data_IF_701812491791
#
_entry.id   IF_701812491791
#
_cell.length_a   1.000
_cell.length_b   1.000
_cell.length_c   1.000
_cell.angle_alpha   90.00
_cell.angle_beta   90.00
_cell.angle_gamma   90.00
#
_symmetry.space_group_name_H-M   'P 1'
#
loop_
_entity.id
_entity.type
_entity.pdbx_description
1 polymer ?
#
# COMPACT_ATOMS: atom_id res chain seq x y z
N UNK A 1 -29.90 -4.93 1.85
CA UNK A 1 -29.28 -5.63 2.61
C UNK A 1 -28.26 -4.64 3.67
N UNK A 2 -28.44 -4.35 4.81
CA UNK A 2 -27.52 -3.87 5.84
C UNK A 2 -26.11 -4.00 6.28
N UNK A 3 -25.46 -4.03 6.89
CA UNK A 3 -24.23 -4.48 7.26
C UNK A 3 -24.83 -5.71 8.37
N UNK A 4 -25.76 -5.53 9.45
CA UNK A 4 -26.28 -6.15 10.21
C UNK A 4 -26.69 -7.34 9.72
N UNK A 5 -27.64 -7.43 8.77
CA UNK A 5 -28.00 -7.87 8.17
C UNK A 5 -27.09 -9.40 7.27
N UNK A 6 -26.02 -8.59 6.93
CA UNK A 6 -24.88 -9.74 6.47
C UNK A 6 -24.34 -10.25 7.32
N UNK A 7 -24.19 -9.43 8.08
CA UNK A 7 -23.10 -10.64 9.77
C UNK A 7 -24.17 -11.57 10.41
N UNK A 8 -25.43 -11.60 10.35
CA UNK A 8 -26.56 -12.71 10.49
C UNK A 8 -26.59 -13.68 9.29
N UNK A 9 -26.85 -13.59 8.35
CA UNK A 9 -26.44 -14.34 7.29
C UNK A 9 -24.62 -14.95 7.27
N UNK A 10 -23.88 -14.56 7.29
CA UNK A 10 -22.09 -14.98 7.51
C UNK A 10 -22.26 -15.68 8.97
N UNK A 11 -22.65 -15.38 10.14
CA UNK A 11 -23.04 -16.25 11.36
C UNK A 11 -23.66 -17.51 11.20
N UNK A 12 -24.97 -17.41 10.37
CA UNK A 12 -25.72 -18.62 9.70
C UNK A 12 -25.12 -19.11 8.91
N UNK A 13 -24.04 -19.27 8.30
CA UNK A 13 -23.53 -20.46 7.30
C UNK A 13 -22.74 -20.59 7.99
N UNK A 14 -22.44 -22.08 7.19
CA UNK A 14 -21.33 -22.86 7.65
C UNK A 14 -20.23 -22.97 7.13
N UNK A 15 -20.24 -22.57 5.69
CA UNK A 15 -19.21 -22.22 4.59
C UNK A 15 -18.67 -21.51 4.95
N UNK A 16 -19.10 -19.64 5.22
CA UNK A 16 -18.63 -18.87 5.58
C UNK A 16 -17.49 -19.11 6.92
N UNK A 17 -16.50 -19.03 6.67
CA UNK A 17 -15.17 -18.81 7.75
C UNK A 17 -15.35 -17.40 8.37
N UNK A 18 -15.00 -16.09 7.63
CA UNK A 18 -15.56 -15.12 8.80
C UNK A 18 -15.50 -13.84 7.83
N UNK A 19 -15.94 -12.76 8.56
CA UNK A 19 -15.70 -11.65 7.78
C UNK A 19 -15.00 -9.95 8.23
N UNK A 20 -14.47 -9.81 7.18
CA UNK A 20 -13.65 -8.34 8.29
C UNK A 20 -14.21 -6.97 6.90
N UNK A 21 -14.06 -5.76 7.90
CA UNK A 21 -14.84 -4.57 7.02
C UNK A 21 -13.16 -4.05 6.86
N UNK A 22 -12.65 -3.04 5.92
CA UNK A 22 -11.94 -2.22 5.24
C UNK A 22 -11.95 -1.42 5.48
N UNK A 23 -11.25 -0.58 4.00
CA UNK A 23 -12.18 0.77 3.81
C UNK A 23 -11.60 1.55 4.91
N UNK A 24 -12.66 2.91 4.44
CA UNK A 24 -12.99 3.89 5.94
C UNK A 24 -13.44 3.60 7.37
N UNK A 25 -14.26 2.76 6.84
CA UNK A 25 -15.01 2.09 8.35
C UNK A 25 -13.89 1.16 8.95
N UNK A 26 -13.16 0.00 8.02
CA UNK A 26 -11.90 -0.44 8.99
C UNK A 26 -11.31 -0.06 9.94
N UNK A 27 -10.84 1.59 9.10
CA UNK A 27 -9.61 1.84 10.04
C UNK A 27 -9.60 3.30 10.53
N UNK A 28 -11.46 2.96 10.85
CA UNK A 28 -12.32 4.51 11.13
C UNK A 28 -11.42 5.47 11.19
N UNK A 29 -11.23 5.90 9.91
CA UNK A 29 -10.58 6.90 9.02
C UNK A 29 -11.63 7.88 7.79
N UNK A 30 -11.72 9.18 7.93
CA UNK A 30 -12.87 9.76 7.25
C UNK A 30 -14.24 9.21 7.64
N UNK A 31 -14.57 8.70 7.96
CA UNK A 31 -15.83 8.27 8.17
C UNK A 31 -17.37 9.13 8.25
N UNK A 32 -18.38 9.19 7.75
CA UNK A 32 -19.17 9.95 7.73
C UNK A 32 -20.28 9.15 7.23
N UNK A 33 -21.85 9.57 6.98
CA UNK A 33 -23.42 9.48 6.74
C UNK A 33 -23.19 8.69 5.36
N UNK A 34 -22.17 9.35 4.67
CA UNK A 34 -22.29 8.64 3.42
C UNK A 34 -21.26 7.60 2.71
N UNK A 35 -20.30 7.36 3.99
CA UNK A 35 -19.54 6.27 4.20
C UNK A 35 -20.16 4.71 3.67
N UNK A 36 -19.85 3.89 2.92
CA UNK A 36 -20.15 2.75 2.91
C UNK A 36 -19.11 1.50 3.72
N UNK A 37 -19.77 0.47 3.67
CA UNK A 37 -19.18 -0.94 3.89
C UNK A 37 -18.63 -1.62 3.05
N UNK A 38 -17.15 -1.61 2.99
CA UNK A 38 -16.10 -2.37 2.03
C UNK A 38 -16.13 -3.68 3.25
N UNK A 39 -16.95 -4.77 2.60
CA UNK A 39 -16.93 -5.95 3.31
C UNK A 39 -16.48 -7.01 2.49
N UNK A 40 -15.74 -7.49 2.89
CA UNK A 40 -14.84 -9.03 2.42
C UNK A 40 -15.59 -10.06 3.49
N UNK A 41 -16.05 -11.08 2.85
CA UNK A 41 -16.54 -12.28 3.58
C UNK A 41 -15.41 -13.72 3.15
N UNK A 42 -15.22 -14.08 3.93
CA UNK A 42 -13.92 -15.37 3.53
C UNK A 42 -14.93 -16.62 3.60
N UNK A 43 -14.30 -17.67 2.67
CA UNK A 43 -15.49 -18.75 2.76
C UNK A 43 -14.43 -19.56 2.52
N UNK A 44 -14.90 -21.23 3.34
CA UNK A 44 -14.57 -22.33 3.20
C UNK A 44 -14.16 -23.26 2.41
N UNK A 45 -14.14 -22.83 0.73
CA UNK A 45 -13.74 -23.29 -0.85
C UNK A 45 -14.09 -22.46 -1.52
N UNK A 46 -13.76 -22.53 -2.56
CA UNK A 46 -14.05 -21.52 -4.26
C UNK A 46 -15.47 -22.18 -4.13
N UNK A 47 -15.92 -23.24 -4.22
CA UNK A 47 -17.22 -23.76 -4.81
C UNK A 47 -18.34 -22.64 -3.50
N UNK A 48 -17.62 -22.90 -2.49
CA UNK A 48 -18.76 -21.75 -1.64
C UNK A 48 -18.59 -20.50 -1.95
N UNK A 49 -17.55 -19.84 -2.18
CA UNK A 49 -17.62 -18.83 -3.13
C UNK A 49 -18.56 -18.20 -4.15
N UNK A 50 -18.36 -19.05 -4.95
CA UNK A 50 -19.22 -18.98 -6.60
C UNK A 50 -20.52 -19.54 -5.92
N UNK A 51 -21.13 -19.63 -5.00
CA UNK A 51 -22.40 -19.88 -3.97
C UNK A 51 -22.61 -18.80 -3.81
N UNK A 52 -21.82 -18.13 -2.79
CA UNK A 52 -22.12 -16.82 -2.22
C UNK A 52 -22.22 -15.89 -2.87
N UNK A 53 -21.39 -15.44 -3.92
CA UNK A 53 -21.50 -14.64 -4.90
C UNK A 53 -22.56 -14.04 -5.64
N UNK A 54 -23.25 -15.90 -6.16
CA UNK A 54 -24.30 -15.74 -7.02
C UNK A 54 -25.52 -15.35 -6.30
N UNK A 55 -25.85 -15.67 -5.15
CA UNK A 55 -27.13 -15.22 -4.31
C UNK A 55 -26.65 -13.06 -3.77
N UNK A 56 -25.44 -12.98 -3.17
CA UNK A 56 -24.87 -11.64 -3.20
C UNK A 56 -23.81 -11.25 -4.71
N UNK A 57 -23.96 -10.74 -5.49
CA UNK A 57 -23.32 -10.57 -6.38
C UNK A 57 -23.04 -8.96 -6.14
N UNK A 58 -21.19 -8.47 -6.40
CA UNK A 58 -20.71 -7.59 -6.06
C UNK A 58 -21.18 -5.92 -6.79
N UNK A 59 -21.70 -5.20 -5.84
CA UNK A 59 -22.57 -4.11 -6.62
C UNK A 59 -22.20 -2.89 -6.06
N UNK A 60 -20.99 -2.39 -7.19
CA UNK A 60 -20.41 -1.03 -6.90
C UNK A 60 -20.92 0.31 -6.57
N UNK A 61 -20.59 1.23 -5.58
CA UNK A 61 -21.93 1.77 -4.97
C UNK A 61 -22.95 1.49 -3.94
N UNK A 62 -23.10 0.61 -3.72
CA UNK A 62 -23.79 -0.21 -2.72
C UNK A 62 -23.51 0.28 -1.34
N UNK A 63 -24.77 0.40 -0.57
CA UNK A 63 -24.44 0.55 0.63
C UNK A 63 -23.32 -0.34 1.60
N UNK A 64 -23.50 -1.32 1.33
CA UNK A 64 -22.40 -2.49 1.84
C UNK A 64 -21.85 -3.37 0.56
N UNK A 65 -20.32 -2.94 0.53
CA UNK A 65 -19.78 -3.83 -1.06
C UNK A 65 -19.56 -4.76 -0.64
N UNK A 66 -19.97 -6.49 -1.24
CA UNK A 66 -19.39 -7.23 -0.66
C UNK A 66 -18.42 -8.03 -1.63
N UNK A 67 -17.01 -8.04 -1.42
CA UNK A 67 -16.23 -8.86 -2.27
C UNK A 67 -15.97 -10.18 -0.99
N UNK A 68 -15.08 -11.03 -1.67
CA UNK A 68 -15.20 -12.01 -1.34
C UNK A 68 -13.63 -13.44 -1.21
N UNK A 69 -13.33 -13.95 -0.63
CA UNK A 69 -11.88 -14.32 -0.37
C UNK A 69 -11.98 -16.07 -0.05
N UNK A 70 -10.97 -16.92 -0.44
CA UNK A 70 -11.09 -18.14 0.47
C UNK A 70 -9.89 -17.60 1.54
N UNK A 71 -9.45 -18.68 2.45
CA UNK A 71 -8.71 -18.37 3.21
C UNK A 71 -6.94 -18.01 2.69
N UNK A 72 -7.12 -19.57 1.65
CA UNK A 72 -6.05 -19.97 0.66
C UNK A 72 -5.59 -18.71 0.07
N UNK A 73 -6.71 -18.27 -0.64
CA UNK A 73 -6.23 -16.79 -1.64
C UNK A 73 -6.06 -15.96 -0.50
N UNK A 74 -5.88 -15.54 0.64
CA UNK A 74 -5.57 -14.40 1.55
C UNK A 74 -4.17 -14.85 2.05
N UNK A 75 -3.98 -15.88 1.88
CA UNK A 75 -2.15 -16.61 2.55
C UNK A 75 -1.51 -16.53 1.03
N UNK A 76 -2.25 -16.41 0.15
CA UNK A 76 -1.15 -16.65 -1.10
C UNK A 76 -1.56 -14.73 -1.93
N UNK A 77 -1.73 -14.13 -1.05
CA UNK A 77 -1.92 -12.95 -2.01
C UNK A 77 -0.49 -12.07 -1.40
N UNK A 78 0.04 -11.54 -2.86
CA UNK A 78 1.12 -11.28 -3.06
C UNK A 78 0.73 -9.99 -3.92
N UNK A 79 -0.18 -9.29 -3.82
CA UNK A 79 -0.58 -7.97 -4.97
C UNK A 79 -0.59 -6.89 -3.42
N UNK A 80 0.37 -5.93 -3.69
CA UNK A 80 0.45 -5.05 -2.98
C UNK A 80 -0.94 -4.14 -2.39
N UNK A 81 -1.33 -4.29 -3.71
CA UNK A 81 -2.83 -3.30 -3.60
C UNK A 81 -3.83 -4.15 -2.60
N UNK A 82 -3.82 -5.74 -3.10
CA UNK A 82 -5.07 -6.62 -2.29
C UNK A 82 -4.72 -6.51 -0.76
N UNK A 83 -3.56 -6.38 -0.78
CA UNK A 83 -2.97 -6.35 0.79
C UNK A 83 -3.02 -5.40 1.21
N UNK A 84 -2.64 -3.85 0.72
CA UNK A 84 -3.47 -2.94 1.60
C UNK A 84 -4.57 -2.61 1.24
N UNK A 85 -5.95 -3.37 0.84
CA UNK A 85 -7.20 -3.71 1.00
C UNK A 85 -7.72 -3.92 2.29
N UNK A 86 -6.59 -5.18 2.98
CA UNK A 86 -7.32 -5.77 4.19
C UNK A 86 -6.39 -5.55 5.09
N UNK A 87 -4.91 -4.78 4.98
CA UNK A 87 -4.04 -3.87 5.86
C UNK A 87 -5.12 -3.05 6.72
N UNK A 88 -5.07 -3.22 8.01
CA UNK A 88 -5.60 -2.53 9.37
C UNK A 88 -7.31 -2.47 9.41
N UNK A 89 -7.66 -4.03 8.76
CA UNK A 89 -9.17 -4.22 8.48
C UNK A 89 -9.21 -4.29 10.04
N UNK A 90 -10.54 -4.56 10.10
CA UNK A 90 -11.66 -4.71 11.12
C UNK A 90 -12.17 -6.86 11.58
N UNK A 91 -11.24 -7.38 11.90
CA UNK A 91 -12.10 -8.81 11.62
C UNK A 91 -12.88 -8.76 12.63
N UNK A 92 -14.49 -8.67 12.05
CA UNK A 92 -15.91 -8.45 13.02
C UNK A 92 -16.30 -9.96 13.53
N UNK A 93 -16.02 -11.10 12.45
CA UNK A 93 -16.35 -12.45 12.76
C UNK A 93 -15.41 -13.06 12.44
N UNK A 94 -14.77 -14.61 13.47
CA UNK A 94 -13.95 -15.34 12.90
C UNK A 94 -14.43 -16.80 13.12
N UNK A 95 -14.31 -17.65 12.49
CA UNK A 95 -14.66 -18.89 12.81
C UNK A 95 -13.34 -19.99 12.52
N UNK A 96 -12.53 -19.35 12.76
CA UNK A 96 -11.02 -20.32 12.19
C UNK A 96 -9.99 -19.98 13.72
N UNK A 97 -10.63 -20.30 14.64
CA UNK A 97 -9.65 -20.43 15.70
C UNK A 97 -8.90 -19.17 15.72
N UNK A 98 -8.89 -17.69 15.20
CA UNK A 98 -7.86 -16.76 15.07
C UNK A 98 -7.12 -16.79 13.91
N UNK A 99 -7.04 -17.73 12.81
CA UNK A 99 -6.47 -18.15 11.32
C UNK A 99 -6.53 -16.70 10.81
N UNK A 100 -7.89 -16.21 10.58
CA UNK A 100 -8.40 -15.09 9.62
C UNK A 100 -8.10 -14.06 10.53
N UNK A 101 -7.91 -13.91 11.58
CA UNK A 101 -7.36 -12.92 12.21
C UNK A 101 -6.00 -12.29 12.11
N UNK A 102 -5.26 -13.47 12.10
CA UNK A 102 -3.49 -13.56 12.06
C UNK A 102 -3.09 -13.21 10.29
N UNK A 103 -4.10 -14.06 9.45
CA UNK A 103 -4.01 -13.75 8.13
C UNK A 103 -4.07 -12.13 7.75
N UNK A 104 -5.39 -11.84 8.39
CA UNK A 104 -5.48 -9.68 7.95
C UNK A 104 -4.66 -9.45 8.45
N UNK A 105 -4.28 -9.40 10.10
CA UNK A 105 -2.80 -8.85 10.34
C UNK A 105 -1.69 -8.74 9.60
N UNK A 106 -1.51 -10.13 8.75
CA UNK A 106 -0.33 -9.92 8.03
C UNK A 106 -0.33 -9.64 6.69
N UNK A 107 -1.31 -9.01 6.34
CA UNK A 107 -1.43 -8.37 4.68
C UNK A 107 -1.21 -7.01 4.77
N UNK A 108 -0.78 -5.68 6.13
CA UNK A 108 -0.03 -4.87 6.28
C UNK A 108 1.57 -5.21 5.35
N UNK A 109 2.25 -6.29 6.09
CA UNK A 109 3.37 -6.16 5.14
C UNK A 109 3.77 -6.72 4.03
N UNK A 110 4.65 -6.89 3.90
CA UNK A 110 5.54 -7.44 2.56
C UNK A 110 5.24 -8.64 2.88
N UNK A 111 4.99 -9.94 1.92
CA UNK A 111 6.08 -11.05 2.04
C UNK A 111 7.98 -11.14 2.22
N UNK A 112 8.00 -11.63 3.44
CA UNK A 112 9.48 -12.00 3.24
C UNK A 112 10.51 -12.30 1.86
N UNK A 113 9.83 -12.84 0.96
CA UNK A 113 10.24 -13.79 -0.25
C UNK A 113 9.90 -12.42 -1.44
N UNK A 114 8.90 -11.90 -0.85
CA UNK A 114 8.94 -10.83 -2.42
C UNK A 114 9.47 -9.07 -1.67
N UNK A 115 9.87 -9.19 -0.73
CA UNK A 115 10.45 -7.81 -0.10
C UNK A 115 11.40 -7.22 -1.23
N UNK A 116 12.86 -8.12 -0.87
CA UNK A 116 13.69 -7.53 -1.66
C UNK A 116 13.61 -7.07 -3.61
N UNK A 117 12.57 -7.66 -4.51
CA UNK A 117 12.48 -7.45 -5.30
C UNK A 117 11.54 -6.44 -5.39
N UNK A 118 10.73 -6.12 -4.57
CA UNK A 118 9.66 -4.83 -4.60
C UNK A 118 10.65 -3.81 -4.30
N UNK A 119 11.38 -3.44 -3.06
CA UNK A 119 12.62 -2.88 -2.84
C UNK A 119 13.13 -2.80 -4.57
N UNK A 120 14.06 -3.64 -4.71
CA UNK A 120 14.66 -3.43 -5.99
C UNK A 120 14.38 -2.72 -7.64
N UNK A 121 12.93 -3.52 -7.65
CA UNK A 121 12.40 -1.88 -8.60
C UNK A 121 11.44 -1.08 -8.60
N UNK A 122 10.83 -1.20 -7.23
CA UNK A 122 10.80 0.63 -7.03
C UNK A 122 11.73 1.17 -6.73
N UNK A 123 12.96 0.88 -6.19
CA UNK A 123 13.80 1.77 -6.25
C UNK A 123 14.59 2.01 -7.55
N UNK A 124 14.72 1.41 -8.49
CA UNK A 124 15.13 1.41 -9.91
C UNK A 124 14.32 2.59 -10.49
N UNK A 125 12.67 2.27 -10.72
CA UNK A 125 12.23 3.10 -11.28
C UNK A 125 12.02 4.65 -10.70
N UNK A 126 12.25 4.87 -9.08
CA UNK A 126 12.05 6.09 -8.36
C UNK A 126 13.47 6.64 -8.81
N UNK A 127 15.16 6.02 -9.04
CA UNK A 127 15.90 6.64 -10.01
C UNK A 127 16.07 7.02 -10.84
N UNK A 128 15.25 6.50 -12.01
CA UNK A 128 15.06 6.90 -13.24
C UNK A 128 14.10 7.46 -13.55
N UNK A 129 12.65 8.10 -12.72
CA UNK A 129 12.23 9.15 -12.76
C UNK A 129 12.40 10.44 -12.14
N UNK A 130 13.58 10.57 -11.14
CA UNK A 130 13.84 11.44 -10.65
C UNK A 130 15.16 11.61 -11.55
N UNK A 131 15.91 11.05 -12.07
CA UNK A 131 16.92 11.25 -13.19
C UNK A 131 16.63 11.56 -14.12
N UNK A 132 15.59 11.83 -14.95
CA UNK A 132 15.04 12.15 -15.94
C UNK A 132 14.23 13.72 -15.94
N UNK A 133 13.38 13.63 -14.45
CA UNK A 133 13.24 14.86 -14.14
C UNK A 133 14.10 15.99 -13.89
N UNK A 134 15.21 15.73 -13.79
CA UNK A 134 16.24 16.53 -12.73
C UNK A 134 16.88 16.92 -14.23
N UNK A 135 17.66 15.96 -15.02
CA UNK A 135 18.27 16.14 -16.32
C UNK A 135 17.40 16.92 -17.41
N UNK A 136 16.09 16.75 -17.26
CA UNK A 136 15.36 17.28 -18.81
C UNK A 136 14.31 18.40 -17.96
N UNK A 137 14.23 18.55 -16.90
CA UNK A 137 13.47 19.68 -16.49
C UNK A 137 12.06 19.09 -16.41
N UNK A 138 11.79 18.37 -16.59
CA UNK A 138 10.04 17.71 -16.53
C UNK A 138 9.45 17.43 -15.64
N UNK A 139 8.72 18.30 -14.96
CA UNK A 139 7.25 18.28 -14.15
C UNK A 139 7.14 16.96 -13.84
N UNK A 140 6.55 16.40 -15.14
CA UNK A 140 5.72 14.86 -15.31
C UNK A 140 6.68 14.10 -14.40
N UNK A 141 7.88 13.61 -14.76
CA UNK A 141 8.75 13.03 -14.51
C UNK A 141 9.03 12.97 -13.04
N UNK A 142 9.05 14.46 -12.55
CA UNK A 142 8.76 14.59 -11.11
C UNK A 142 7.58 13.78 -10.25
N UNK A 143 6.37 14.11 -10.95
CA UNK A 143 5.44 13.65 -10.17
C UNK A 143 5.03 11.88 -10.28
N UNK A 144 5.67 11.32 -11.25
CA UNK A 144 5.86 9.91 -11.75
C UNK A 144 6.64 9.49 -10.74
N UNK A 145 7.50 10.53 -10.37
CA UNK A 145 8.48 9.88 -9.81
C UNK A 145 8.52 9.38 -7.86
N UNK A 146 7.12 10.03 -7.35
CA UNK A 146 6.74 10.27 -6.17
C UNK A 146 5.71 8.63 -5.42
N UNK A 147 4.73 7.91 -6.75
CA UNK A 147 4.72 6.35 -6.36
C UNK A 147 5.82 5.64 -6.08
N UNK A 148 6.88 5.51 -7.08
CA UNK A 148 8.31 4.38 -6.54
C UNK A 148 8.80 4.76 -5.62
N UNK A 149 9.27 6.29 -5.13
CA UNK A 149 9.70 6.30 -4.41
C UNK A 149 8.94 6.16 -2.75
N UNK A 150 7.73 6.39 -2.93
CA UNK A 150 6.40 5.88 -1.51
C UNK A 150 6.95 4.33 -1.38
N UNK A 151 6.86 3.83 -2.10
CA UNK A 151 6.47 1.95 -2.98
C UNK A 151 8.18 1.81 -1.82
N UNK A 152 9.06 2.36 -2.29
CA UNK A 152 10.32 1.83 -2.07
C UNK A 152 10.93 2.37 -0.21
N UNK A 153 9.88 3.43 0.19
CA UNK A 153 10.20 3.89 1.50
C UNK A 153 9.48 2.74 1.71
N UNK A 154 8.03 2.28 2.12
CA UNK A 154 7.60 1.30 2.94
C UNK A 154 8.20 0.30 2.31
N UNK A 155 8.25 -0.18 1.39
CA UNK A 155 8.95 -1.43 1.18
C UNK A 155 10.54 -1.86 1.84
N UNK A 156 11.32 -0.73 2.29
CA UNK A 156 12.37 -0.57 2.74
C UNK A 156 12.05 -0.96 4.78
N UNK A 157 10.69 -0.86 4.97
CA UNK A 157 10.05 -1.17 6.00
C UNK A 157 9.52 -2.35 5.98
N UNK A 158 9.62 -3.08 5.25
CA UNK A 158 8.89 -4.45 4.77
C UNK A 158 7.56 -4.44 4.88
N UNK A 159 6.99 -2.86 4.24
CA UNK A 159 5.29 -2.53 4.82
C UNK A 159 4.82 -2.61 3.28
N UNK A 160 3.73 -2.55 3.07
CA UNK A 160 2.74 -2.15 1.76
C UNK A 160 2.65 -0.88 1.18
N UNK A 161 2.93 -0.69 0.06
CA UNK A 161 2.30 0.65 0.13
C UNK A 161 0.89 1.04 0.56
N UNK A 162 0.76 2.53 1.04
CA UNK A 162 -1.06 2.91 1.16
C UNK A 162 -1.78 3.53 -0.06
N UNK A 163 -2.61 3.54 0.26
CA UNK A 163 -3.29 3.99 -0.93
C UNK A 163 -3.19 5.28 -0.57
N UNK A 164 -3.08 6.61 -1.56
CA UNK A 164 -2.70 8.22 -1.21
C UNK A 164 -3.70 8.64 -0.45
N UNK A 165 -4.94 8.17 -0.62
CA UNK A 165 -5.94 9.05 0.35
C UNK A 165 -5.27 8.80 1.93
N UNK A 166 -4.91 7.47 2.31
CA UNK A 166 -4.86 7.24 3.49
C UNK A 166 -3.23 7.10 4.18
N UNK A 167 -2.05 8.14 2.94
CA UNK A 167 -0.87 8.18 2.96
C UNK A 167 -0.74 9.01 4.46
N UNK A 168 -1.54 9.67 4.71
CA UNK A 168 -0.98 10.68 6.01
C UNK A 168 -1.59 9.97 7.00
N UNK A 169 -2.73 9.53 7.14
CA UNK A 169 -3.47 8.66 8.44
C UNK A 169 -2.43 7.61 8.96
N UNK A 170 -1.98 6.56 7.60
CA UNK A 170 -0.79 5.62 7.57
C UNK A 170 0.50 5.93 8.44
N UNK A 171 1.08 7.33 7.86
CA UNK A 171 2.63 8.42 8.18
C UNK A 171 1.61 8.24 10.14
N UNK A 172 0.76 8.86 10.29
CA UNK A 172 0.41 9.64 11.65
C UNK A 172 0.08 8.26 12.30
N UNK A 173 -0.48 7.42 12.27
CA UNK A 173 -0.71 6.12 13.25
C UNK A 173 0.12 5.00 12.99
N UNK A 174 1.24 4.79 12.37
CA UNK A 174 1.51 3.77 11.62
C UNK A 174 3.38 4.29 11.06
N UNK A 175 3.87 5.46 12.42
CA UNK A 175 5.05 5.68 11.63
C UNK A 175 6.20 4.82 10.96
N UNK A 176 6.49 4.89 10.23
CA UNK A 176 8.09 4.59 9.28
C UNK A 176 9.49 5.03 9.64
N UNK A 177 10.38 4.37 9.94
CA UNK A 177 11.65 4.58 10.68
C UNK A 177 12.10 5.44 9.65
N UNK A 178 12.45 6.63 10.23
CA UNK A 178 12.99 7.59 9.63
C UNK A 178 12.73 8.87 9.17
N UNK A 179 10.53 8.09 8.47
CA UNK A 179 10.02 9.46 8.04
C UNK A 179 8.87 9.45 8.60
N UNK A 180 8.50 11.01 9.28
CA UNK A 180 7.38 11.15 9.78
C UNK A 180 6.34 11.73 8.99
N UNK A 181 4.91 11.82 9.11
CA UNK A 181 4.02 12.80 8.52
C UNK A 181 4.53 13.93 8.26
N UNK A 182 4.97 14.51 9.31
CA UNK A 182 5.42 16.14 9.07
C UNK A 182 6.49 16.54 8.57
N UNK A 183 7.65 15.71 8.07
CA UNK A 183 8.75 15.74 7.21
C UNK A 183 8.21 15.07 6.17
N UNK A 184 7.69 14.13 5.70
CA UNK A 184 7.61 13.68 4.22
C UNK A 184 6.31 14.54 3.46
N UNK A 185 5.34 14.96 3.86
CA UNK A 185 4.18 15.31 3.55
C UNK A 185 4.62 17.03 2.95
N UNK A 186 5.39 17.15 3.06
CA UNK A 186 5.71 18.68 2.93
C UNK A 186 6.91 18.56 1.89
N UNK A 187 7.64 17.67 2.13
CA UNK A 187 9.00 16.98 1.25
C UNK A 187 8.47 16.76 0.04
N UNK A 188 7.32 15.86 -0.09
CA UNK A 188 6.52 15.49 -1.64
C UNK A 188 5.76 16.50 -2.12
N UNK A 189 4.86 17.35 -1.46
CA UNK A 189 4.50 18.39 -2.50
C UNK A 189 5.61 19.91 -2.89
N UNK A 190 6.82 19.60 -2.23
CA UNK A 190 7.56 20.15 -3.01
C UNK A 190 8.39 19.67 -4.44
N UNK A 191 8.28 18.44 -4.04
CA UNK A 191 8.94 17.31 -5.76
C UNK A 191 7.98 17.39 -5.81
N UNK A 192 6.32 17.25 -5.82
CA UNK A 192 5.23 17.55 -6.85
C UNK A 192 5.61 19.00 -7.68
N UNK A 193 5.50 19.77 -6.59
CA UNK A 193 5.95 21.19 -7.80
C UNK A 193 6.97 21.30 -8.68
N UNK A 194 8.00 20.31 -8.44
CA UNK A 194 9.07 20.63 -9.63
C UNK A 194 10.46 20.93 -9.13
N UNK A 195 9.96 21.02 -7.68
CA UNK A 195 11.65 21.70 -6.76
C UNK A 195 12.72 20.55 -6.93
N UNK A 196 14.26 21.30 -7.68
CA UNK A 196 15.14 20.21 -8.10
C UNK A 196 16.01 19.95 -6.08
N UNK A 197 15.86 20.99 -5.56
CA UNK A 197 16.11 20.94 -4.35
C UNK A 197 15.83 19.76 -3.29
N UNK A 198 14.40 19.94 -3.37
CA UNK A 198 13.48 18.56 -2.64
C UNK A 198 14.02 17.15 -3.35
N UNK A 199 13.72 16.95 -4.65
CA UNK A 199 13.93 16.08 -5.40
C UNK A 199 15.44 15.62 -4.71
N UNK A 200 16.34 16.36 -4.96
CA UNK A 200 17.82 15.62 -4.56
C UNK A 200 17.86 15.46 -2.93
N UNK A 201 17.21 16.43 -2.31
CA UNK A 201 16.88 16.11 -0.46
C UNK A 201 16.00 14.69 -0.33
N UNK A 202 14.94 14.29 -0.99
CA UNK A 202 14.01 13.12 -0.91
C UNK A 202 15.14 11.62 -1.55
N UNK A 203 15.40 12.42 -2.56
CA UNK A 203 16.86 11.08 -3.31
C UNK A 203 18.09 10.47 -2.14
N UNK A 204 18.14 11.51 -1.52
CA UNK A 204 19.69 11.21 -0.69
C UNK A 204 19.18 10.45 0.45
N UNK A 205 17.67 11.04 1.44
CA UNK A 205 17.52 10.42 2.60
C UNK A 205 17.10 8.41 1.91
N UNK A 206 16.29 8.45 1.07
CA UNK A 206 16.02 7.02 0.52
C UNK A 206 17.35 6.78 -0.30
N UNK A 207 18.34 6.93 -0.99
CA UNK A 207 19.86 6.24 -0.73
C UNK A 207 20.11 5.84 0.65
N UNK A 208 20.21 6.60 1.82
CA UNK A 208 20.99 6.80 2.48
C UNK A 208 20.30 5.12 3.48
N UNK A 209 19.09 5.46 3.03
CA UNK A 209 18.25 4.24 4.08
C UNK A 209 18.20 2.33 2.94
N UNK A 210 18.42 2.86 1.69
CA UNK A 210 18.81 1.72 1.27
C UNK A 210 20.29 1.24 0.69
N UNK A 211 21.32 1.76 0.94
CA UNK A 211 22.51 1.82 1.51
C UNK A 211 22.38 0.79 2.08
N UNK A 212 22.15 1.34 3.42
CA UNK A 212 22.24 0.92 4.66
C UNK A 212 21.96 -0.56 5.06
N UNK A 213 20.22 -0.93 3.96
CA UNK A 213 19.56 -1.71 3.84
C UNK A 213 20.38 -3.01 2.31
N UNK A 214 21.44 -2.64 2.03
CA UNK A 214 21.95 -3.73 1.44
C UNK A 214 21.30 -3.50 -0.08
N UNK A 215 20.50 -1.89 -0.39
CA UNK A 215 20.65 -2.25 -2.09
C UNK A 215 21.14 -0.93 -2.56
N UNK A 216 22.71 -0.68 -1.89
CA UNK A 216 23.37 0.54 -2.52
C UNK A 216 23.62 -0.14 -4.48
N UNK A 217 23.56 -1.43 -4.64
CA UNK A 217 24.05 -1.83 -5.98
C UNK A 217 23.26 -1.45 -6.70
N UNK A 218 21.89 -1.07 -6.46
CA UNK A 218 20.82 -0.44 -7.70
C UNK A 218 20.88 0.92 -8.25
N UNK A 219 21.29 1.28 -6.93
CA UNK A 219 21.85 2.96 -7.33
C UNK A 219 23.15 2.85 -7.80
N UNK A 220 24.06 2.03 -7.43
CA UNK A 220 25.50 2.41 -8.26
C UNK A 220 25.43 2.09 -9.90
N UNK A 221 23.88 0.92 -9.82
CA UNK A 221 24.01 0.65 -11.54
C UNK A 221 23.49 1.68 -12.39
N UNK A 222 23.43 3.05 -11.77
CA UNK A 222 23.34 4.45 -12.41
C UNK A 222 23.85 5.32 -12.32
N UNK A 223 25.04 4.33 -12.01
CA UNK A 223 26.71 5.72 -11.93
C UNK A 223 27.26 6.07 -13.89
N UNK A 224 27.58 7.05 -14.16
CA UNK A 224 27.68 8.93 -13.65
C UNK A 224 26.30 9.33 -13.44
N UNK A 225 25.28 8.77 -13.71
CA UNK A 225 23.66 9.66 -13.93
C UNK A 225 23.21 9.75 -13.01
N UNK A 226 23.74 8.99 -11.86
CA UNK A 226 23.06 9.45 -9.89
C UNK A 226 23.37 10.63 -9.60
N UNK A 227 24.74 11.21 -9.81
CA UNK A 227 25.09 12.57 -9.74
C UNK A 227 24.50 13.29 -9.89
N UNK A 228 23.35 13.69 -10.50
CA UNK A 228 22.81 14.67 -11.10
C UNK A 228 21.35 14.37 -9.86
N UNK A 229 21.17 13.35 -9.08
CA UNK A 229 20.48 13.07 -8.07
C UNK A 229 20.80 13.54 -6.98
N UNK A 230 22.32 13.54 -7.08
CA UNK A 230 22.64 13.93 -5.60
C UNK A 230 23.14 15.35 -5.49
N UNK A 231 22.62 16.34 -6.62
CA UNK A 231 22.77 17.52 -6.68
C UNK A 231 24.49 17.99 -7.11
N UNK A 232 25.34 17.40 -7.69
CA UNK A 232 26.14 17.12 -7.84
C UNK A 232 26.59 17.87 -9.52
N UNK A 233 25.99 17.14 -10.61
CA UNK A 233 26.12 17.03 -12.35
C UNK A 233 24.87 19.19 -11.75
N UNK A 234 26.37 19.74 -12.33
CA UNK A 234 25.86 20.83 -12.60
C UNK A 234 24.66 20.93 -13.86
N UNK A 235 23.77 21.91 -14.00
CA UNK A 235 22.55 22.22 -14.29
C UNK A 235 23.82 22.78 -15.59
N UNK A 236 24.03 22.47 -16.87
CA UNK A 236 24.25 23.36 -17.93
C UNK A 236 23.37 24.09 -18.46
N UNK A 237 23.21 25.37 -18.18
CA UNK A 237 22.26 26.30 -18.91
C UNK A 237 22.12 26.36 -20.33
#
# INVERSE_FOLDING_TARGET
MTFDDLLEVARAREAVLGLYVFGSRGRDFMVDERSDWDVCVVLASREAREEFEREFPFAHGARVEIVTATLDELHANRSEHGRYAAAHADVVLDKTDGELTRVVAEQESLPPETRDAVVREALDDYVNQTYRSLRYGTRLDAVEAVAPALRTIFALDGRVRPYNKYLEWELRQHPLEGWTADDLLPLLDRVLSGEPAAQNELFGRIEERARHEGFGDVVDAWEPDVEWLRGRAGYRA
#
